data_IF_942583121820
#
_entry.id   IF_942583121820
#
_cell.length_a   1.000
_cell.length_b   1.000
_cell.length_c   1.000
_cell.angle_alpha   90.00
_cell.angle_beta   90.00
_cell.angle_gamma   90.00
#
_symmetry.space_group_name_H-M   'P 1'
#
loop_
_entity.id
_entity.type
_entity.pdbx_description
1 polymer ?
#
# COMPACT_ATOMS: atom_id res chain seq x y z
N UNK A 1 0.34 13.47 -30.84
CA UNK A 1 1.15 12.99 -29.96
C UNK A 1 0.85 11.91 -29.08
N UNK A 2 1.92 11.18 -28.33
CA UNK A 2 1.30 10.14 -27.48
C UNK A 2 0.94 11.02 -26.37
N UNK A 3 0.21 10.74 -25.60
CA UNK A 3 -0.51 11.23 -24.25
C UNK A 3 -0.19 10.56 -23.33
N UNK A 4 0.20 11.24 -22.26
CA UNK A 4 0.75 10.43 -20.92
C UNK A 4 0.52 11.19 -19.58
N UNK A 5 -0.80 10.43 -18.96
CA UNK A 5 -1.82 10.62 -17.43
C UNK A 5 -1.03 10.63 -16.29
N UNK A 6 -1.44 11.60 -15.47
CA UNK A 6 -0.49 11.40 -14.41
C UNK A 6 -1.84 11.47 -13.31
N UNK A 7 -1.17 10.46 -12.64
CA UNK A 7 -1.82 10.32 -11.37
C UNK A 7 -1.34 10.87 -10.07
N UNK A 8 -1.50 11.82 -8.79
CA UNK A 8 -0.79 12.52 -8.21
C UNK A 8 -1.24 11.62 -6.29
N UNK A 9 -0.49 11.61 -5.72
CA UNK A 9 -0.24 10.66 -4.68
C UNK A 9 -0.27 11.50 -3.52
N UNK A 10 0.12 12.78 -3.95
CA UNK A 10 -0.25 14.05 -2.42
C UNK A 10 -1.11 13.32 -0.96
N UNK A 11 -2.44 13.17 -1.61
CA UNK A 11 -3.53 13.00 -0.44
C UNK A 11 -3.46 11.39 -0.32
N UNK A 12 -2.27 10.30 -0.62
CA UNK A 12 -2.28 9.43 0.09
C UNK A 12 -0.75 8.94 0.27
N UNK A 13 0.23 8.35 -0.89
CA UNK A 13 1.25 7.66 -0.71
C UNK A 13 2.44 8.83 -0.47
N UNK A 14 2.69 10.27 -0.73
CA UNK A 14 3.34 10.88 -0.59
C UNK A 14 3.86 11.32 0.61
N UNK A 15 2.82 11.70 1.30
CA UNK A 15 2.46 11.66 3.32
C UNK A 15 2.42 10.02 4.16
N UNK A 16 2.15 9.53 3.20
CA UNK A 16 2.42 8.34 4.04
C UNK A 16 3.67 8.17 4.12
N UNK A 17 4.95 8.35 2.76
CA UNK A 17 5.71 8.13 3.02
C UNK A 17 6.89 8.57 3.34
N UNK A 18 6.85 10.18 3.46
CA UNK A 18 7.57 11.44 4.22
C UNK A 18 6.97 11.83 5.76
N UNK A 19 5.87 11.70 6.26
CA UNK A 19 5.36 12.45 7.08
C UNK A 19 4.31 10.91 8.07
N UNK A 20 4.49 10.12 7.65
CA UNK A 20 3.71 8.74 8.56
C UNK A 20 2.63 8.61 8.41
N UNK A 21 2.02 9.06 7.10
CA UNK A 21 0.69 9.20 7.00
C UNK A 21 -0.25 10.27 8.01
N UNK A 22 0.33 11.56 8.28
CA UNK A 22 0.19 12.53 9.33
C UNK A 22 -1.14 13.75 8.98
N UNK A 23 -1.01 13.89 7.48
CA UNK A 23 -1.84 14.64 7.01
C UNK A 23 -3.16 14.70 6.91
N UNK A 24 -3.85 15.80 7.66
CA UNK A 24 -5.30 15.74 8.43
C UNK A 24 -6.25 15.87 7.01
N UNK A 25 -7.03 15.74 7.31
CA UNK A 25 -8.77 16.18 6.36
C UNK A 25 -8.52 17.36 6.35
N UNK A 26 -8.51 18.18 7.13
CA UNK A 26 -8.32 19.62 7.17
C UNK A 26 -7.39 20.67 6.59
N UNK A 27 -5.94 19.77 6.28
CA UNK A 27 -5.03 20.43 5.62
C UNK A 27 -5.68 19.62 3.83
N UNK A 28 -6.17 19.00 3.57
CA UNK A 28 -6.44 18.57 2.22
C UNK A 28 -7.61 19.55 1.38
N UNK A 29 -8.86 19.93 2.49
CA UNK A 29 -9.22 20.55 2.39
C UNK A 29 -8.97 21.87 1.04
N UNK A 30 -8.62 22.89 1.14
CA UNK A 30 -8.50 24.01 1.16
C UNK A 30 -7.78 23.98 -0.38
N UNK A 31 -7.33 22.97 -0.98
CA UNK A 31 -6.31 23.10 -1.90
C UNK A 31 -7.18 21.65 -3.35
N UNK A 32 -8.69 21.15 -2.49
CA UNK A 32 -9.20 20.02 -3.22
C UNK A 32 -9.59 20.64 -5.14
N UNK A 33 -9.94 21.92 -4.60
CA UNK A 33 -10.40 22.31 -6.36
C UNK A 33 -9.62 22.89 -7.29
N UNK A 34 -8.18 23.04 -6.88
CA UNK A 34 -6.75 23.20 -7.57
C UNK A 34 -6.80 22.00 -8.10
N UNK A 35 -6.70 20.80 -7.37
CA UNK A 35 -6.10 19.51 -7.68
C UNK A 35 -7.21 18.60 -8.53
N UNK A 36 -8.61 19.59 -8.25
CA UNK A 36 -9.83 18.70 -9.60
C UNK A 36 -9.52 19.37 -10.94
N UNK A 37 -9.05 20.27 -10.47
CA UNK A 37 -8.85 21.42 -11.83
C UNK A 37 -7.26 21.18 -12.90
N UNK A 38 -6.32 20.61 -11.93
CA UNK A 38 -5.31 20.72 -12.32
C UNK A 38 -5.01 19.35 -13.75
N UNK A 39 -5.75 18.47 -13.99
CA UNK A 39 -5.55 17.66 -15.02
C UNK A 39 -5.02 16.39 -15.08
N UNK A 40 -5.17 16.08 -13.78
CA UNK A 40 -4.83 14.63 -13.48
C UNK A 40 -5.52 13.58 -13.91
N UNK A 41 -5.18 12.35 -14.39
CA UNK A 41 -6.52 11.30 -14.60
C UNK A 41 -6.81 10.55 -13.16
N UNK A 42 -6.44 10.91 -11.93
CA UNK A 42 -6.54 10.04 -11.12
C UNK A 42 -5.53 10.88 -9.89
N UNK A 43 -6.77 11.04 -8.40
CA UNK A 43 -5.99 11.85 -7.12
C UNK A 43 -6.20 10.13 -6.34
N UNK A 44 -4.65 9.84 -5.93
CA UNK A 44 -4.71 8.59 -4.78
C UNK A 44 -5.02 9.31 -3.36
N UNK A 45 -6.11 8.96 -3.02
CA UNK A 45 -5.76 9.81 -1.63
C UNK A 45 -6.86 8.55 -0.82
N UNK A 46 -7.00 7.56 -1.05
CA UNK A 46 -7.08 6.55 -0.03
C UNK A 46 -7.09 5.44 -0.29
N UNK A 47 -7.18 4.30 1.15
CA UNK A 47 -6.59 3.14 0.98
C UNK A 47 -5.13 3.54 1.64
N UNK A 48 -4.72 2.19 1.42
CA UNK A 48 -3.31 2.21 2.03
C UNK A 48 -3.32 2.30 3.51
N UNK A 49 -2.02 2.99 4.07
CA UNK A 49 -2.20 3.15 5.85
C UNK A 49 -3.32 4.56 6.28
N UNK A 50 -3.79 5.19 5.20
CA UNK A 50 -4.72 6.46 5.44
C UNK A 50 -6.06 5.82 6.09
N UNK A 51 -6.30 4.39 6.08
CA UNK A 51 -7.68 4.15 6.99
C UNK A 51 -6.80 3.72 8.23
N UNK A 52 -5.80 3.22 8.56
CA UNK A 52 -5.36 2.66 10.25
C UNK A 52 -5.38 4.40 10.96
N UNK A 53 -4.41 5.40 9.52
CA UNK A 53 -3.90 6.53 10.23
C UNK A 53 -5.28 7.42 10.97
N UNK A 54 -6.31 7.65 10.17
CA UNK A 54 -7.06 8.56 10.31
C UNK A 54 -8.12 8.04 11.61
N UNK A 55 -7.87 6.97 12.19
CA UNK A 55 -8.77 6.37 12.78
C UNK A 55 -8.12 6.48 14.26
N UNK A 56 -6.82 5.75 14.16
CA UNK A 56 -5.67 5.71 15.31
C UNK A 56 -4.79 6.87 15.53
N UNK A 57 -4.38 8.09 15.00
CA UNK A 57 -4.22 9.08 15.27
C UNK A 57 -4.55 10.30 14.97
N UNK A 58 -5.54 10.55 13.74
CA UNK A 58 -6.08 11.89 13.76
C UNK A 58 -7.54 12.23 14.31
N UNK A 59 -7.98 10.65 14.83
CA UNK A 59 -9.51 11.30 15.11
C UNK A 59 -10.66 11.55 14.17
N UNK A 60 -10.22 11.01 13.14
CA UNK A 60 -11.03 11.64 11.84
C UNK A 60 -11.78 9.65 11.15
N UNK A 61 -12.83 10.06 10.52
CA UNK A 61 -13.46 8.95 10.18
C UNK A 61 -12.86 8.90 8.72
N UNK A 62 -12.64 8.06 8.45
CA UNK A 62 -12.26 7.43 7.14
C UNK A 62 -13.01 7.87 5.96
N UNK A 63 -13.98 7.00 6.09
CA UNK A 63 -15.44 7.04 5.40
C UNK A 63 -16.12 8.56 5.01
N UNK A 64 -15.72 9.60 5.99
CA UNK A 64 -15.86 10.98 6.10
C UNK A 64 -15.54 11.48 5.34
N UNK A 65 -14.00 11.12 5.38
CA UNK A 65 -12.77 11.84 4.57
C UNK A 65 -12.92 11.76 3.38
N UNK A 66 -13.04 10.54 2.84
CA UNK A 66 -13.19 9.72 1.24
C UNK A 66 -14.86 11.45 1.01
N UNK A 67 -16.13 10.56 1.65
CA UNK A 67 -17.05 11.62 1.36
C UNK A 67 -17.05 13.10 1.52
N UNK A 68 -15.85 13.60 1.98
CA UNK A 68 -15.79 14.77 2.00
C UNK A 68 -14.79 15.53 0.87
N UNK A 69 -13.92 14.64 0.68
CA UNK A 69 -13.14 14.67 -0.62
C UNK A 69 -14.04 14.92 -2.22
N UNK A 70 -15.14 13.48 -2.51
CA UNK A 70 -15.64 13.19 -3.23
C UNK A 70 -16.69 14.37 -3.57
N UNK A 71 -17.06 15.40 -2.33
CA UNK A 71 -18.03 16.01 -2.44
C UNK A 71 -17.24 17.41 -3.06
N UNK A 72 -15.66 17.62 -3.15
CA UNK A 72 -14.99 18.80 -3.31
C UNK A 72 -14.47 18.50 -4.89
N UNK A 73 -14.28 17.34 -5.11
CA UNK A 73 -13.53 16.95 -6.08
C UNK A 73 -14.57 16.20 -7.10
N UNK A 74 -14.95 16.64 -8.20
CA UNK A 74 -15.66 16.48 -9.26
C UNK A 74 -15.04 15.89 -10.60
N UNK A 75 -14.40 16.66 -11.33
CA UNK A 75 -13.83 16.30 -12.33
C UNK A 75 -12.47 15.27 -12.52
N UNK A 76 -12.13 14.65 -11.46
CA UNK A 76 -10.79 14.02 -11.26
C UNK A 76 -11.03 12.45 -10.88
N UNK A 77 -10.58 11.12 -11.09
CA UNK A 77 -11.19 10.25 -10.38
C UNK A 77 -10.90 10.42 -9.00
N UNK A 78 -11.47 9.82 -8.11
CA UNK A 78 -10.63 9.09 -6.84
C UNK A 78 -9.85 7.34 -6.81
N UNK A 79 -9.30 7.63 -6.46
CA UNK A 79 -8.29 6.17 -6.41
C UNK A 79 -7.79 5.85 -5.30
N UNK A 80 -7.79 4.52 -4.92
CA UNK A 80 -7.52 4.38 -3.79
C UNK A 80 -6.44 3.13 -3.69
N UNK A 81 -5.35 2.18 -2.50
CA UNK A 81 -5.04 1.23 -2.91
C UNK A 81 -5.27 0.37 -1.68
N UNK A 82 -5.69 -0.95 -2.20
CA UNK A 82 -6.16 -1.63 -1.59
C UNK A 82 -5.39 -3.02 -2.11
N UNK A 83 -5.00 -3.95 -0.74
CA UNK A 83 -4.05 -5.21 -0.70
C UNK A 83 -5.43 -6.78 -0.90
N UNK A 84 -5.92 -6.69 -1.56
CA UNK A 84 -6.71 -7.89 -2.38
C UNK A 84 -7.62 -8.41 -1.53
N UNK A 85 -7.87 -9.59 -0.85
CA UNK A 85 -8.07 -10.21 0.40
C UNK A 85 -8.00 -9.58 2.17
N UNK A 86 -6.94 -9.05 1.91
CA UNK A 86 -6.63 -8.24 3.07
C UNK A 86 -6.96 -6.70 3.34
N UNK A 87 -7.68 -6.29 2.35
CA UNK A 87 -8.33 -4.73 1.95
C UNK A 87 -7.11 -4.05 2.65
N UNK A 88 -7.37 -3.17 3.74
CA UNK A 88 -6.66 -2.13 4.30
C UNK A 88 -6.29 -2.36 5.77
N UNK A 89 -6.21 -4.00 6.21
CA UNK A 89 -5.45 -4.44 7.32
C UNK A 89 -4.49 -6.17 6.93
N UNK A 90 -4.39 -6.55 7.79
CA UNK A 90 -3.19 -7.51 8.00
C UNK A 90 -3.36 -8.86 8.01
N UNK A 91 -4.53 -9.10 7.70
CA UNK A 91 -5.03 -10.77 7.36
C UNK A 91 -6.00 -11.44 6.12
N UNK A 92 -6.17 -12.21 5.40
CA UNK A 92 -7.26 -11.94 4.96
C UNK A 92 -8.40 -12.52 5.38
N UNK A 93 -9.72 -11.14 4.91
CA UNK A 93 -11.20 -11.33 5.25
C UNK A 93 -11.85 -12.14 4.60
N UNK A 94 -13.12 -12.80 5.29
CA UNK A 94 -13.98 -13.49 4.54
C UNK A 94 -14.37 -12.85 2.82
N UNK A 95 -14.70 -13.42 1.90
CA UNK A 95 -15.82 -12.99 0.74
C UNK A 95 -16.93 -11.91 1.14
N UNK A 96 -17.57 -11.71 2.04
CA UNK A 96 -18.81 -11.18 2.52
C UNK A 96 -17.87 -9.90 3.11
N UNK A 97 -17.12 -9.92 3.36
CA UNK A 97 -15.89 -8.69 3.95
C UNK A 97 -15.27 -7.60 2.94
N UNK A 98 -15.07 -8.89 1.95
CA UNK A 98 -14.26 -8.20 0.74
C UNK A 98 -15.41 -7.45 0.02
N UNK A 99 -16.23 -7.95 -0.80
CA UNK A 99 -17.57 -7.66 -0.94
C UNK A 99 -18.08 -6.30 -0.68
N UNK A 100 -18.87 -6.71 0.27
CA UNK A 100 -19.29 -5.16 1.22
C UNK A 100 -18.26 -3.64 1.36
N UNK A 101 -16.79 -4.74 1.61
CA UNK A 101 -15.92 -3.26 1.52
C UNK A 101 -15.60 -2.75 -0.21
N UNK A 102 -15.20 -3.19 -1.10
CA UNK A 102 -15.63 -2.47 -2.14
C UNK A 102 -16.77 -1.86 -2.42
N UNK A 103 -17.59 -2.65 -2.74
CA UNK A 103 -19.11 -1.84 -2.77
C UNK A 103 -19.22 -0.74 -1.53
N UNK A 104 -18.87 -0.33 -0.55
CA UNK A 104 -18.71 0.87 0.03
C UNK A 104 -18.19 1.99 -0.30
N UNK A 105 -16.75 1.51 -0.70
CA UNK A 105 -15.89 2.57 -1.25
C UNK A 105 -16.35 3.08 -2.38
N UNK A 106 -16.91 2.31 -3.44
CA UNK A 106 -17.42 2.80 -4.72
C UNK A 106 -18.89 3.85 -4.31
N UNK A 107 -19.43 3.26 -3.67
CA UNK A 107 -20.74 4.23 -3.18
C UNK A 107 -20.43 5.47 -3.06
N UNK A 108 -19.19 5.03 -2.07
CA UNK A 108 -19.12 6.72 -1.00
C UNK A 108 -18.05 7.73 -2.03
N UNK A 109 -17.35 6.91 -3.25
CA UNK A 109 -17.18 7.83 -4.12
C UNK A 109 -15.53 7.54 -4.74
N UNK A 110 -15.49 6.13 -4.51
CA UNK A 110 -13.68 5.56 -4.83
C UNK A 110 -14.16 5.30 -6.66
N UNK A 111 -13.56 6.06 -7.63
CA UNK A 111 -13.76 5.48 -9.14
C UNK A 111 -12.63 4.26 -9.22
N UNK A 112 -11.70 4.44 -8.85
CA UNK A 112 -10.10 3.62 -9.30
C UNK A 112 -10.14 2.44 -8.06
N UNK A 113 -10.14 1.36 -8.06
CA UNK A 113 -9.36 0.80 -7.22
C UNK A 113 -8.03 0.24 -7.70
N UNK A 114 -6.96 0.23 -6.96
CA UNK A 114 -5.38 -0.50 -7.39
C UNK A 114 -5.59 -1.71 -6.14
N UNK A 115 -5.62 -2.56 -6.72
CA UNK A 115 -5.68 -4.14 -5.70
C UNK A 115 -4.51 -4.58 -6.45
N UNK A 116 -3.89 -5.04 -5.10
CA UNK A 116 -2.44 -5.84 -4.96
C UNK A 116 -2.59 -6.34 -4.16
N UNK A 117 -1.47 -7.92 -4.08
CA UNK A 117 -1.09 -8.91 -3.21
C UNK A 117 0.51 -8.79 -2.99
N UNK A 118 0.68 -8.92 -1.74
CA UNK A 118 2.55 -9.02 -1.89
C UNK A 118 3.07 -10.00 -2.72
N UNK A 119 2.36 -11.40 -3.21
CA UNK A 119 2.85 -12.69 -3.19
C UNK A 119 2.89 -12.26 -5.04
N UNK A 120 2.30 -11.37 -5.42
CA UNK A 120 1.55 -11.44 -7.03
C UNK A 120 0.63 -12.77 -6.81
N UNK A 121 -0.05 -13.17 -5.73
CA UNK A 121 -0.98 -14.41 -5.93
C UNK A 121 -2.10 -14.28 -6.60
N UNK A 122 -2.54 -14.58 -7.76
CA UNK A 122 -3.99 -13.60 -8.58
C UNK A 122 -4.93 -13.71 -7.77
N UNK A 123 -5.20 -15.17 -7.32
CA UNK A 123 -6.36 -15.52 -6.97
C UNK A 123 -6.94 -15.01 -5.28
N UNK A 124 -5.55 -14.16 -4.48
CA UNK A 124 -5.99 -13.26 -3.25
C UNK A 124 -6.84 -11.82 -3.86
N UNK A 125 -6.59 -11.97 -5.36
CA UNK A 125 -7.35 -10.44 -6.14
C UNK A 125 -8.58 -10.84 -6.47
N UNK A 126 -8.83 -11.76 -6.74
CA UNK A 126 -10.28 -11.92 -7.47
C UNK A 126 -11.71 -11.82 -6.90
N UNK A 127 -11.37 -11.56 -5.52
CA UNK A 127 -13.01 -11.72 -5.29
C UNK A 127 -13.10 -9.69 -5.09
N UNK A 128 -11.86 -9.10 -4.83
CA UNK A 128 -12.13 -7.25 -5.24
C UNK A 128 -12.39 -7.31 -6.54
N UNK A 129 -11.86 -8.44 -7.71
CA UNK A 129 -12.01 -7.84 -9.30
C UNK A 129 -13.31 -8.16 -9.59
N UNK A 130 -14.28 -8.87 -9.10
CA UNK A 130 -15.64 -9.83 -9.24
C UNK A 130 -16.61 -8.66 -8.25
N UNK A 131 -15.84 -7.93 -7.05
CA UNK A 131 -17.17 -7.17 -6.58
C UNK A 131 -16.80 -5.86 -7.42
N UNK A 132 -15.79 -5.30 -7.55
CA UNK A 132 -15.67 -4.20 -8.38
C UNK A 132 -15.97 -3.90 -9.50
N UNK A 133 -16.20 -5.73 -10.50
CA UNK A 133 -16.68 -4.94 -11.61
C UNK A 133 -18.38 -5.20 -11.73
N UNK A 134 -18.84 -5.66 -10.69
CA UNK A 134 -20.10 -5.87 -10.04
C UNK A 134 -21.03 -4.45 -10.20
N UNK A 135 -20.11 -3.71 -9.26
CA UNK A 135 -20.42 -2.09 -8.80
C UNK A 135 -19.78 -1.38 -9.92
N UNK A 136 -19.30 -1.62 -11.29
CA UNK A 136 -18.70 -0.76 -11.89
C UNK A 136 -18.25 0.03 -11.98
N UNK A 137 -17.01 -0.60 -11.01
CA UNK A 137 -15.69 0.40 -10.89
C UNK A 137 -14.58 -0.07 -11.39
N UNK A 138 -13.39 0.84 -12.15
CA UNK A 138 -12.23 0.82 -12.18
C UNK A 138 -11.55 -0.14 -11.39
N UNK A 139 -11.03 -1.10 -12.09
CA UNK A 139 -10.45 -2.01 -11.18
C UNK A 139 -8.65 -2.58 -11.85
N UNK A 140 -7.61 -1.24 -10.89
CA UNK A 140 -6.31 -1.41 -11.54
C UNK A 140 -5.76 -2.56 -10.96
N UNK A 141 -5.61 -3.99 -11.31
CA UNK A 141 -4.32 -4.65 -10.60
C UNK A 141 -2.95 -4.28 -10.72
N UNK A 142 -2.34 -4.16 -9.71
CA UNK A 142 -0.99 -3.91 -9.53
C UNK A 142 0.00 -5.02 -9.11
N UNK A 143 0.99 -5.50 -9.86
CA UNK A 143 2.17 -6.34 -9.92
C UNK A 143 3.49 -5.86 -9.01
N UNK A 144 3.34 -6.34 -8.09
CA UNK A 144 4.59 -6.01 -6.55
C UNK A 144 5.63 -6.24 -7.13
N UNK A 145 6.20 -5.20 -7.90
CA UNK A 145 7.71 -5.72 -8.69
C UNK A 145 8.51 -6.15 -7.58
N UNK A 146 9.35 -6.59 -7.87
CA UNK A 146 10.59 -7.14 -7.48
C UNK A 146 11.80 -7.90 -7.88
N UNK A 147 13.10 -8.27 -7.79
CA UNK A 147 13.85 -8.71 -8.12
C UNK A 147 14.37 -10.38 -7.68
N UNK A 148 14.52 -11.51 -7.95
CA UNK A 148 15.04 -12.75 -7.81
C UNK A 148 15.69 -13.31 -8.67
N UNK A 149 16.15 -14.47 -8.65
CA UNK A 149 16.33 -16.02 -9.59
C UNK A 149 14.82 -16.16 -10.26
N UNK A 150 14.15 -15.94 -9.76
CA UNK A 150 12.46 -16.53 -10.60
C UNK A 150 11.92 -14.98 -10.86
N UNK A 151 11.91 -13.99 -10.50
CA UNK A 151 11.14 -12.85 -11.22
C UNK A 151 12.09 -12.20 -12.68
N UNK A 152 11.59 -12.75 -13.68
CA UNK A 152 12.06 -12.27 -14.55
C UNK A 152 11.03 -11.56 -15.70
N UNK A 153 10.68 -11.20 -17.18
CA UNK A 153 9.80 -10.72 -17.55
C UNK A 153 8.75 -11.91 -17.75
N UNK A 154 8.69 -13.32 -18.01
CA UNK A 154 8.08 -14.14 -18.11
C UNK A 154 7.08 -14.32 -17.28
N UNK A 155 8.08 -14.21 -16.24
CA UNK A 155 6.80 -14.29 -14.64
C UNK A 155 5.80 -13.00 -14.92
N UNK A 156 6.30 -12.05 -14.91
CA UNK A 156 5.80 -10.48 -15.20
C UNK A 156 4.62 -10.64 -16.38
N UNK A 157 5.02 -11.17 -17.02
CA UNK A 157 3.99 -11.30 -18.21
C UNK A 157 2.75 -12.40 -18.44
N UNK A 158 3.33 -13.03 -17.43
CA UNK A 158 1.82 -14.35 -17.03
C UNK A 158 1.18 -13.95 -15.87
N UNK A 159 1.68 -13.11 -14.92
CA UNK A 159 1.15 -12.39 -13.80
C UNK A 159 0.29 -11.56 -14.61
N UNK A 160 0.36 -10.76 -15.88
CA UNK A 160 0.13 -9.43 -16.47
C UNK A 160 -1.40 -10.28 -16.95
N UNK A 161 -0.75 -11.47 -17.68
CA UNK A 161 -2.39 -12.09 -18.38
C UNK A 161 -3.39 -12.57 -17.42
N UNK A 162 -3.02 -13.06 -16.20
CA UNK A 162 -3.89 -13.95 -15.64
C UNK A 162 -4.60 -12.43 -14.85
N UNK A 163 -3.78 -11.53 -14.75
CA UNK A 163 -4.80 -10.25 -14.46
C UNK A 163 -5.83 -9.67 -15.40
N UNK A 164 -5.72 -9.46 -16.43
CA UNK A 164 -6.45 -9.55 -17.84
C UNK A 164 -7.51 -10.14 -17.40
N UNK A 165 -7.22 -11.40 -17.58
CA UNK A 165 -8.18 -13.02 -18.11
C UNK A 165 -9.31 -12.96 -16.64
N UNK A 166 -9.19 -12.42 -15.47
CA UNK A 166 -10.27 -11.96 -14.28
C UNK A 166 -10.68 -11.14 -14.60
N UNK A 167 -10.24 -10.32 -15.71
CA UNK A 167 -11.19 -8.83 -15.83
C UNK A 167 -10.73 -7.44 -14.84
N UNK A 168 -9.27 -7.47 -14.57
CA UNK A 168 -8.95 -6.04 -14.82
C UNK A 168 -8.80 -4.98 -16.01
N UNK A 169 -8.89 -3.91 -15.25
CA UNK A 169 -9.15 -2.83 -16.51
C UNK A 169 -7.80 -2.27 -16.64
N UNK A 170 -7.19 -2.00 -15.90
CA UNK A 170 -5.86 -1.63 -16.30
C UNK A 170 -4.75 -2.46 -15.54
N UNK A 171 -3.75 -2.20 -15.57
CA UNK A 171 -2.49 -2.81 -14.99
C UNK A 171 -1.86 -1.72 -14.60
N UNK A 172 -0.92 -1.91 -13.11
CA UNK A 172 0.39 -0.85 -12.69
C UNK A 172 1.18 -2.02 -12.19
N UNK A 173 2.67 -1.46 -12.91
CA UNK A 173 3.81 -2.21 -12.10
C UNK A 173 4.08 -1.49 -10.70
N UNK A 174 3.99 -1.49 -9.82
CA UNK A 174 4.31 -1.70 -8.12
C UNK A 174 5.74 -1.80 -7.67
N UNK A 175 6.55 -0.27 -7.81
CA UNK A 175 8.26 -0.46 -7.71
C UNK A 175 8.38 -0.07 -6.31
N UNK A 176 7.27 -0.70 -5.27
CA UNK A 176 7.41 0.01 -3.93
C UNK A 176 8.79 0.29 -3.12
N UNK A 177 9.73 -0.04 -3.56
CA UNK A 177 11.10 0.00 -3.10
C UNK A 177 12.30 1.25 -4.16
N UNK A 178 11.83 1.34 -5.07
CA UNK A 178 12.68 1.92 -6.06
C UNK A 178 13.51 1.24 -6.17
N UNK A 179 13.46 -0.03 -7.09
CA UNK A 179 14.61 -0.90 -6.85
C UNK A 179 14.88 -1.33 -9.06
N UNK A 180 13.53 -0.63 -9.54
CA UNK A 180 13.51 -1.42 -11.05
C UNK A 180 14.44 -0.19 -11.75
N UNK A 181 15.46 -0.82 -12.33
CA UNK A 181 16.62 0.01 -13.13
C UNK A 181 15.81 0.42 -14.37
N UNK A 182 16.31 1.48 -15.40
CA UNK A 182 15.48 2.22 -16.61
C UNK A 182 15.58 1.16 -17.95
N UNK A 183 16.56 0.29 -17.99
CA UNK A 183 16.62 -0.61 -19.27
C UNK A 183 15.64 -1.40 -18.65
N UNK A 184 15.19 -2.11 -17.29
CA UNK A 184 14.78 -3.26 -17.05
C UNK A 184 13.25 -2.87 -17.07
N UNK A 185 13.39 -1.27 -17.13
CA UNK A 185 11.62 -1.35 -16.71
C UNK A 185 11.14 -1.22 -18.50
N UNK A 186 12.50 -0.45 -19.52
CA UNK A 186 12.37 -0.77 -20.86
C UNK A 186 11.64 -1.90 -21.29
N UNK A 187 12.18 -3.18 -21.07
CA UNK A 187 11.77 -4.71 -21.45
C UNK A 187 10.71 -4.98 -20.91
N UNK A 188 10.33 -4.57 -19.69
CA UNK A 188 9.39 -5.14 -18.90
C UNK A 188 8.04 -4.39 -19.32
N UNK A 189 7.76 -3.25 -19.50
CA UNK A 189 6.71 -2.24 -20.14
C UNK A 189 6.75 -3.22 -21.45
N UNK A 190 7.72 -2.99 -22.69
CA UNK A 190 7.47 -3.67 -23.79
C UNK A 190 7.10 -4.92 -23.78
N UNK A 191 7.87 -5.63 -22.97
CA UNK A 191 7.11 -7.30 -23.23
C UNK A 191 5.00 -7.00 -22.49
N UNK A 192 5.15 -6.37 -21.60
CA UNK A 192 3.93 -6.67 -21.33
C UNK A 192 2.57 -5.93 -22.41
N UNK A 193 3.44 -4.60 -22.62
CA UNK A 193 2.23 -3.89 -23.56
C UNK A 193 2.19 -4.97 -25.18
N UNK A 194 3.26 -5.74 -25.53
CA UNK A 194 3.01 -6.86 -26.48
C UNK A 194 2.55 -7.83 -26.05
N UNK A 195 1.67 -8.17 -25.25
CA UNK A 195 1.45 -9.55 -24.58
C UNK A 195 -0.07 -8.92 -23.86
N UNK A 196 -0.52 -8.12 -23.12
CA UNK A 196 -2.08 -7.31 -23.09
C UNK A 196 -2.43 -5.98 -23.26
N UNK A 197 -3.56 -6.22 -23.75
CA UNK A 197 -3.90 -5.09 -24.43
C UNK A 197 -4.61 -4.06 -23.27
N UNK A 198 -4.02 -3.82 -22.23
CA UNK A 198 -4.57 -3.05 -20.49
C UNK A 198 -4.04 -1.65 -20.96
N UNK A 199 -4.48 -0.36 -20.39
CA UNK A 199 -3.77 0.55 -20.22
C UNK A 199 -2.37 0.15 -18.89
N UNK A 200 -1.33 0.58 -18.94
CA UNK A 200 -0.59 0.48 -18.27
C UNK A 200 0.00 1.61 -17.51
N UNK A 201 -0.10 1.09 -16.33
CA UNK A 201 0.40 2.72 -15.43
C UNK A 201 1.96 2.04 -14.59
N UNK A 202 2.71 2.95 -14.30
CA UNK A 202 4.22 2.97 -13.41
C UNK A 202 4.19 3.75 -12.36
N UNK A 203 4.28 2.99 -10.93
CA UNK A 203 4.41 3.44 -10.10
C UNK A 203 5.85 3.13 -9.48
N UNK A 204 6.43 4.27 -8.75
CA UNK A 204 7.87 3.70 -8.00
C UNK A 204 8.23 4.90 -6.89
N UNK A 205 8.56 4.71 -5.65
CA UNK A 205 9.32 5.30 -5.27
C UNK A 205 10.40 5.88 -5.79
N UNK A 206 11.20 7.17 -5.43
CA UNK A 206 12.23 7.53 -5.66
C UNK A 206 13.78 7.15 -4.42
N UNK A 207 13.71 6.40 -3.86
CA UNK A 207 14.01 6.14 -2.70
C UNK A 207 15.76 6.19 -3.51
N UNK A 208 16.23 4.66 -4.55
CA UNK A 208 17.08 4.93 -4.91
C UNK A 208 17.75 5.99 -6.06
N UNK A 209 16.73 7.09 -6.34
CA UNK A 209 17.18 8.02 -6.93
C UNK A 209 16.72 7.65 -8.79
N UNK A 210 16.83 6.88 -8.76
CA UNK A 210 16.44 6.11 -10.24
C UNK A 210 14.83 6.55 -11.10
N UNK A 211 13.97 6.68 -9.65
CA UNK A 211 12.94 6.27 -10.97
C UNK A 211 12.13 7.10 -11.70
N UNK A 212 12.75 8.73 -11.94
CA UNK A 212 12.31 10.01 -13.08
C UNK A 212 13.33 8.96 -14.23
N UNK A 213 14.45 8.62 -14.25
CA UNK A 213 15.26 8.05 -14.91
C UNK A 213 14.21 6.90 -16.05
N UNK A 214 14.20 6.07 -15.12
CA UNK A 214 12.91 4.40 -15.37
C UNK A 214 11.77 5.20 -16.13
N UNK A 215 11.23 6.43 -15.20
CA UNK A 215 9.82 6.73 -15.70
C UNK A 215 10.29 6.85 -17.29
N UNK A 216 10.76 7.39 -17.68
CA UNK A 216 11.40 7.83 -19.35
C UNK A 216 11.22 6.63 -20.13
N UNK A 217 11.61 5.87 -19.70
CA UNK A 217 12.40 4.81 -20.27
C UNK A 217 10.92 3.89 -20.41
N UNK A 218 10.20 3.35 -19.32
CA UNK A 218 9.05 2.73 -19.39
C UNK A 218 7.85 3.50 -20.32
N UNK A 219 7.91 5.26 -20.45
CA UNK A 219 7.39 5.82 -21.42
C UNK A 219 7.55 5.29 -22.75
N UNK A 220 9.15 5.70 -23.18
CA UNK A 220 9.69 5.05 -24.30
C UNK A 220 8.97 3.84 -24.82
N UNK A 221 8.94 2.60 -23.72
CA UNK A 221 8.51 1.35 -24.06
C UNK A 221 7.00 1.49 -24.20
N UNK A 222 6.12 2.66 -23.97
CA UNK A 222 4.57 2.15 -24.45
C UNK A 222 3.77 2.38 -22.79
N UNK A 223 4.04 2.82 -21.55
CA UNK A 223 3.78 2.98 -20.54
C UNK A 223 2.40 4.06 -20.79
N UNK A 224 1.23 3.93 -20.14
CA UNK A 224 0.36 5.21 -20.19
C UNK A 224 -0.04 6.24 -19.66
N UNK A 225 0.22 5.55 -18.57
CA UNK A 225 -0.10 6.17 -17.35
C UNK A 225 1.21 6.21 -15.77
N UNK A 226 1.81 7.39 -14.83
CA UNK A 226 2.68 7.64 -14.51
C UNK A 226 2.17 8.16 -12.81
N UNK A 227 2.76 7.66 -11.72
CA UNK A 227 2.41 8.19 -10.54
C UNK A 227 3.63 9.45 -10.16
N UNK A 228 3.12 10.20 -9.58
CA UNK A 228 4.05 11.64 -9.35
C UNK A 228 3.53 12.24 -8.20
N UNK A 229 4.33 12.98 -7.35
CA UNK A 229 4.17 13.91 -5.97
C UNK A 229 4.14 15.07 -6.24
N UNK A 230 3.35 16.34 -5.69
CA UNK A 230 3.90 17.31 -6.15
C UNK A 230 5.04 17.78 -5.17
N UNK A 231 5.54 18.78 -5.70
CA UNK A 231 7.18 19.01 -5.70
C UNK A 231 7.51 18.88 -3.91
N UNK A 232 7.03 19.74 -3.38
CA UNK A 232 7.08 19.60 -1.91
C UNK A 232 7.06 18.06 -1.17
N UNK A 233 6.14 17.42 -1.21
CA UNK A 233 6.24 16.14 -1.45
C UNK A 233 6.87 14.88 -2.06
N UNK A 234 7.81 15.44 -2.54
CA UNK A 234 7.69 14.24 -4.50
C UNK A 234 9.57 14.15 -3.59
N UNK A 235 10.18 12.74 -3.97
CA UNK A 235 11.39 12.08 -3.91
C UNK A 235 11.78 11.73 -2.44
N UNK A 236 12.95 11.26 -2.85
CA UNK A 236 13.43 10.09 -1.48
C UNK A 236 12.70 9.27 -1.49
N UNK A 237 12.05 8.85 -0.37
CA UNK A 237 10.77 7.78 -0.58
C UNK A 237 9.36 8.12 -0.59
N UNK A 238 9.31 9.09 -1.76
CA UNK A 238 8.14 9.37 -2.01
C UNK A 238 8.66 9.14 -4.17
N UNK A 239 7.50 9.82 -4.75
CA UNK A 239 7.35 9.21 -5.85
C UNK A 239 7.69 10.40 -6.51
N UNK A 240 8.16 10.74 -7.95
CA UNK A 240 8.87 11.94 -8.75
C UNK A 240 8.20 13.31 -8.92
N UNK A 241 8.24 13.91 -8.40
CA UNK A 241 7.92 15.25 -8.94
C UNK A 241 6.96 15.72 -10.12
N UNK A 242 5.56 15.56 -9.75
CA UNK A 242 4.97 16.13 -10.69
C UNK A 242 4.94 17.07 -11.78
N UNK A 243 5.56 17.97 -11.62
CA UNK A 243 6.19 19.55 -12.34
C UNK A 243 6.81 18.91 -13.05
N UNK A 244 8.05 18.86 -12.22
CA UNK A 244 9.24 18.10 -13.21
C UNK A 244 9.20 17.22 -14.70
N UNK A 245 8.39 16.13 -13.95
CA UNK A 245 7.70 15.13 -14.86
C UNK A 245 7.17 15.46 -16.18
N UNK A 246 6.58 16.59 -15.81
CA UNK A 246 5.36 17.40 -17.14
C UNK A 246 6.18 17.76 -17.79
N UNK A 247 7.40 18.74 -17.07
CA UNK A 247 7.54 19.82 -17.52
C UNK A 247 8.75 19.08 -18.77
N UNK A 248 9.63 17.94 -18.67
CA UNK A 248 10.31 17.21 -19.05
C UNK A 248 9.56 16.43 -20.45
N UNK A 249 8.40 15.76 -20.29
CA UNK A 249 7.69 15.21 -20.98
C UNK A 249 6.84 15.80 -22.16
N UNK A 250 6.54 16.92 -21.74
CA UNK A 250 6.50 18.14 -22.91
C UNK A 250 7.66 18.50 -24.13
N UNK A 251 8.50 18.93 -23.01
CA UNK A 251 9.56 18.84 -23.96
C UNK A 251 10.45 17.52 -25.09
N UNK A 252 10.47 16.72 -24.48
CA UNK A 252 10.51 15.12 -24.97
C UNK A 252 9.22 15.17 -26.27
N UNK A 253 8.32 16.02 -26.65
CA UNK A 253 7.40 15.78 -27.59
C UNK A 253 5.91 15.02 -27.15
N UNK A 254 5.78 14.82 -25.73
CA UNK A 254 4.55 13.73 -25.30
C UNK A 254 3.43 14.77 -24.94
N UNK A 255 2.20 14.80 -25.10
CA UNK A 255 1.32 15.04 -24.84
C UNK A 255 1.14 15.35 -22.95
N UNK A 256 0.76 16.04 -22.44
CA UNK A 256 -0.02 16.00 -20.97
C UNK A 256 -1.34 16.94 -20.80
N UNK A 257 -2.11 16.78 -19.82
CA UNK A 257 -3.17 17.61 -19.74
C UNK A 257 -3.13 18.51 -18.23
N UNK A 258 -1.87 18.58 -17.96
CA UNK A 258 -1.77 18.96 -16.97
C UNK A 258 -1.75 20.58 -16.68
N UNK A 259 -2.52 21.52 -15.97
CA UNK A 259 -2.59 22.84 -15.57
C UNK A 259 -1.24 23.12 -15.02
N UNK A 260 -0.15 24.41 -15.64
CA UNK A 260 0.88 24.49 -14.94
C UNK A 260 0.77 25.43 -13.92
N UNK A 261 -0.46 26.20 -14.15
CA UNK A 261 -1.01 27.15 -13.18
C UNK A 261 -1.36 26.71 -12.01
N UNK A 262 -2.29 25.55 -12.12
CA UNK A 262 -2.79 24.89 -10.74
C UNK A 262 -1.73 24.16 -10.36
N UNK A 263 -1.18 23.53 -10.42
CA UNK A 263 0.34 22.99 -9.97
C UNK A 263 0.99 23.49 -9.30
N UNK A 264 1.75 24.91 -9.30
CA UNK A 264 1.92 26.19 -8.84
C UNK A 264 1.35 26.31 -7.37
N UNK A 265 0.10 26.60 -8.12
CA UNK A 265 -0.93 26.69 -6.44
C UNK A 265 -0.71 25.35 -5.52
N UNK A 266 -1.07 24.78 -6.13
CA UNK A 266 -0.81 23.35 -5.19
C UNK A 266 0.38 22.85 -4.54
N UNK A 267 1.50 23.41 -5.33
CA UNK A 267 3.20 23.64 -4.98
C UNK A 267 3.05 24.32 -3.78
N UNK A 268 2.43 25.60 -4.14
CA UNK A 268 2.82 26.78 -2.76
C UNK A 268 2.06 26.25 -2.07
N UNK A 269 0.96 26.29 -1.84
CA UNK A 269 0.05 25.63 -0.89
C UNK A 269 1.15 24.67 0.22
N UNK A 270 1.70 23.34 -0.53
CA UNK A 270 2.24 22.12 0.08
C UNK A 270 3.30 22.86 0.68
N UNK A 271 3.86 23.74 0.00
CA UNK A 271 5.45 24.50 0.51
C UNK A 271 5.16 24.66 2.50
N UNK A 272 4.03 25.54 2.33
CA UNK A 272 3.61 26.09 3.48
C UNK A 272 3.33 24.75 4.73
N UNK A 273 2.78 23.71 4.27
CA UNK A 273 2.22 22.73 5.13
C UNK A 273 3.39 21.84 4.74
N UNK A 274 4.47 21.38 4.53
CA UNK A 274 6.03 21.23 4.48
C UNK A 274 6.70 22.07 5.66
N UNK A 275 7.04 22.88 5.64
CA UNK A 275 7.66 23.66 6.64
C UNK A 275 6.94 23.61 8.15
N UNK A 276 5.46 23.63 8.43
CA UNK A 276 5.05 22.57 9.38
C UNK A 276 5.31 21.31 10.16
N UNK A 277 5.68 20.21 8.87
CA UNK A 277 6.08 19.16 9.07
C UNK A 277 7.54 19.37 9.98
N UNK A 278 8.31 19.99 8.79
CA UNK A 278 10.11 20.11 9.38
C UNK A 278 10.19 20.92 10.45
N UNK A 279 9.23 21.91 11.26
CA UNK A 279 9.52 22.66 12.46
C UNK A 279 8.91 21.89 13.59
N UNK A 280 7.83 20.89 13.22
CA UNK A 280 7.49 19.63 14.19
C UNK A 280 8.83 18.25 13.99
N UNK A 281 9.23 18.08 13.52
CA UNK A 281 10.31 16.92 13.03
C UNK A 281 9.82 15.86 12.97
N UNK A 282 8.31 15.84 12.48
CA UNK A 282 7.64 14.87 11.59
C UNK A 282 8.36 14.52 10.16
N UNK A 283 8.61 15.32 9.47
CA UNK A 283 9.45 15.33 7.95
C UNK A 283 10.55 15.18 8.27
N UNK A 284 11.55 14.00 8.43
CA UNK A 284 13.13 14.04 8.91
C UNK A 284 13.66 14.09 7.85
N UNK A 285 15.10 14.50 7.23
CA UNK A 285 15.92 14.64 6.21
C UNK A 285 15.67 13.04 5.33
N UNK A 286 15.61 12.49 6.51
CA UNK A 286 16.50 10.95 6.28
C UNK A 286 15.79 10.36 5.02
N UNK A 287 14.16 10.62 5.25
CA UNK A 287 13.40 9.85 4.13
C UNK A 287 12.96 11.03 2.86
N UNK A 288 13.60 12.01 2.70
CA UNK A 288 13.53 12.86 1.31
C UNK A 288 15.43 12.54 0.87
N UNK A 289 16.03 12.07 1.28
CA UNK A 289 17.21 12.07 1.41
C UNK A 289 17.22 10.24 0.05
N UNK A 290 18.29 10.24 -0.87
CA UNK A 290 18.60 9.21 -1.73
C UNK A 290 19.55 8.24 -1.05
N UNK A 291 19.30 6.94 -1.02
CA UNK A 291 19.51 5.68 -0.68
C UNK A 291 20.00 4.80 -1.94
N UNK A 292 21.18 4.75 -2.20
CA UNK A 292 21.23 4.08 -3.79
C UNK A 292 21.67 2.52 -3.01
N UNK A 293 21.48 1.92 -1.82
CA UNK A 293 21.87 1.20 -1.11
C UNK A 293 20.75 -0.05 -1.14
N UNK A 294 19.70 0.90 -1.46
CA UNK A 294 18.57 0.15 -1.66
C UNK A 294 18.45 -0.93 -2.88
N UNK A 295 19.74 -0.62 -3.94
CA UNK A 295 19.87 -1.37 -5.00
C UNK A 295 20.15 -2.48 -5.00
N UNK A 296 21.49 -2.28 -3.92
CA UNK A 296 22.14 -4.08 -3.67
C UNK A 296 21.45 -4.43 -2.97
N UNK A 297 21.12 -4.13 -1.13
CA UNK A 297 20.34 -4.93 -0.61
C UNK A 297 18.90 -5.66 -1.09
N UNK A 298 18.47 -4.56 -1.99
CA UNK A 298 16.61 -4.57 -1.99
C UNK A 298 15.71 -4.73 -0.75
N UNK A 299 16.47 -4.60 -0.05
CA UNK A 299 15.57 -3.89 1.19
C UNK A 299 15.05 -3.02 1.74
N UNK A 300 13.57 -2.63 2.01
CA UNK A 300 13.10 -1.09 2.09
C UNK A 300 13.86 -0.43 3.38
N UNK A 301 13.95 0.69 3.22
CA UNK A 301 14.19 1.49 4.09
C UNK A 301 13.73 1.13 5.77
N UNK A 302 12.32 1.11 5.44
CA UNK A 302 11.46 1.04 6.95
C UNK A 302 11.96 -0.51 7.62
N UNK A 303 12.07 -1.62 6.54
CA UNK A 303 12.35 -2.68 6.74
C UNK A 303 13.85 -2.43 7.51
N UNK A 304 15.35 -1.89 7.08
CA UNK A 304 16.17 -1.57 7.63
C UNK A 304 16.45 -1.28 9.46
N UNK A 305 15.49 -0.09 9.06
CA UNK A 305 15.06 0.90 10.57
C UNK A 305 15.12 0.09 11.76
N UNK A 306 13.82 -1.05 11.44
CA UNK A 306 13.18 -1.88 12.17
C UNK A 306 14.12 -2.96 12.79
N UNK A 307 15.29 -3.33 11.81
CA UNK A 307 16.00 -4.48 11.99
C UNK A 307 17.40 -3.80 13.09
N UNK A 308 17.32 -2.65 12.68
CA UNK A 308 18.37 -1.81 13.78
C UNK A 308 18.14 -1.48 15.14
N UNK A 309 16.56 -1.51 15.24
CA UNK A 309 15.71 -1.15 16.04
C UNK A 309 15.55 -2.20 17.37
N UNK A 310 15.14 -3.53 16.95
CA UNK A 310 15.12 -4.99 16.94
C UNK A 310 16.65 -5.18 17.52
N UNK A 311 17.47 -5.20 16.90
CA UNK A 311 18.87 -5.43 17.57
C UNK A 311 19.58 -4.53 18.71
N UNK A 312 18.87 -3.13 19.27
CA UNK A 312 19.39 -2.11 20.07
C UNK A 312 18.42 -2.98 21.50
N UNK A 313 16.99 -3.00 20.35
CA UNK A 313 16.46 -3.36 22.06
C UNK A 313 17.05 -4.80 22.40
N UNK A 314 18.22 -5.84 22.19
CA UNK A 314 18.13 -6.93 22.56
C UNK A 314 20.20 -6.34 22.67
N UNK A 315 20.86 -5.24 22.43
CA UNK A 315 21.77 -4.92 22.98
C UNK A 315 22.93 -5.59 21.85
N UNK A 316 22.56 -5.79 20.64
CA UNK A 316 23.20 -6.55 19.48
C UNK A 316 23.61 -5.84 18.29
N UNK A 317 23.65 -4.54 18.15
CA UNK A 317 24.07 -3.84 16.95
C UNK A 317 24.83 -4.07 16.54
N UNK A 318 26.05 -4.96 16.76
CA UNK A 318 27.34 -5.66 16.69
C UNK A 318 26.99 -6.62 15.22
N UNK A 319 25.71 -7.11 15.58
CA UNK A 319 25.15 -8.48 14.72
C UNK A 319 24.50 -8.10 13.26
N UNK A 320 24.69 -6.78 12.61
CA UNK A 320 23.84 -5.53 11.92
C UNK A 320 24.16 -6.30 10.47
N UNK A 321 25.28 -6.26 10.12
CA UNK A 321 26.07 -7.27 9.10
C UNK A 321 25.88 -8.68 8.74
N UNK A 322 25.66 -9.21 9.95
CA UNK A 322 25.44 -10.57 9.66
C UNK A 322 23.64 -10.87 9.44
N UNK A 323 22.85 -10.11 9.99
CA UNK A 323 21.44 -10.13 9.61
C UNK A 323 21.44 -9.28 8.54
N UNK A 324 21.98 -8.42 7.81
CA UNK A 324 22.01 -7.96 6.40
C UNK A 324 22.26 -9.42 5.56
N UNK A 325 23.22 -10.21 6.12
CA UNK A 325 23.97 -11.42 5.16
C UNK A 325 22.63 -12.74 5.26
N UNK A 326 21.95 -12.22 6.34
CA UNK A 326 20.75 -13.65 6.58
C UNK A 326 19.44 -13.52 5.73
N UNK A 327 19.02 -11.86 5.75
CA UNK A 327 17.86 -12.18 4.99
C UNK A 327 17.27 -12.43 3.61
N UNK A 328 18.38 -12.39 2.31
CA UNK A 328 18.42 -12.93 1.13
C UNK A 328 18.54 -14.27 1.44
N UNK A 329 18.60 -14.96 2.37
CA UNK A 329 18.95 -16.46 2.99
C UNK A 329 17.62 -17.07 3.34
N UNK A 330 17.23 -16.07 3.72
CA UNK A 330 15.76 -16.48 4.58
C UNK A 330 14.57 -16.22 3.29
N UNK A 331 14.61 -15.01 2.56
CA UNK A 331 14.12 -14.64 1.44
C UNK A 331 14.21 -15.85 0.76
N UNK A 332 15.28 -16.44 0.18
CA UNK A 332 15.18 -18.02 -0.73
C UNK A 332 14.56 -18.83 0.09
N UNK A 333 14.63 -18.98 0.95
CA UNK A 333 14.29 -20.40 1.97
C UNK A 333 12.61 -20.30 1.94
N UNK A 334 12.27 -18.63 1.78
CA UNK A 334 10.49 -18.83 1.50
C UNK A 334 10.19 -18.78 0.25
N UNK A 335 10.72 -18.88 -1.06
CA UNK A 335 10.50 -18.67 -1.79
C UNK A 335 10.37 -17.83 -2.67
N UNK A 336 11.55 -16.83 -2.17
CA UNK A 336 12.24 -15.57 -2.85
C UNK A 336 10.50 -14.44 -2.91
N UNK A 337 9.56 -14.11 -1.81
CA UNK A 337 8.74 -13.25 -2.16
C UNK A 337 9.08 -11.75 -1.93
N UNK A 338 8.23 -10.93 -2.71
CA UNK A 338 8.41 -9.49 -2.84
C UNK A 338 8.62 -9.58 -1.45
N UNK A 339 9.84 -8.32 -1.30
CA UNK A 339 9.89 -7.51 0.47
C UNK A 339 8.66 -6.39 0.40
N UNK A 340 7.44 -6.56 0.33
CA UNK A 340 6.61 -5.01 0.80
C UNK A 340 5.95 -5.80 1.74
N UNK A 341 5.38 -4.94 2.48
CA UNK A 341 4.56 -5.69 3.78
C UNK A 341 3.14 -6.00 3.22
N UNK A 342 3.50 -7.55 4.47
CA UNK A 342 4.05 -7.85 5.66
C UNK A 342 5.35 -8.33 5.56
N UNK A 343 5.67 -9.15 3.86
CA UNK A 343 6.46 -10.10 4.10
C UNK A 343 8.06 -9.59 4.63
N UNK A 344 8.18 -8.03 3.74
CA UNK A 344 10.08 -7.29 4.48
C UNK A 344 9.64 -7.63 5.92
N UNK A 345 8.89 -7.21 6.59
CA UNK A 345 8.73 -7.44 8.24
C UNK A 345 9.20 -8.72 8.31
N UNK A 346 8.56 -10.06 8.13
CA UNK A 346 8.41 -11.16 8.64
C UNK A 346 10.19 -12.04 8.23
N UNK A 347 10.21 -12.04 6.68
CA UNK A 347 11.83 -11.75 6.23
C UNK A 347 12.95 -11.55 7.80
N UNK A 348 12.64 -10.06 7.95
CA UNK A 348 13.44 -9.24 8.19
C UNK A 348 13.68 -10.27 9.38
N UNK A 349 12.38 -10.42 10.55
CA UNK A 349 12.43 -10.56 11.96
C UNK A 349 12.88 -12.37 12.16
N UNK A 350 12.69 -12.66 11.03
CA UNK A 350 13.20 -14.43 11.21
C UNK A 350 14.89 -14.22 10.67
N UNK A 351 15.41 -13.38 9.99
CA UNK A 351 16.59 -13.24 10.17
C UNK A 351 17.41 -12.78 11.33
N UNK A 352 16.89 -11.60 12.23
CA UNK A 352 16.96 -11.45 13.57
C UNK A 352 17.26 -12.46 14.50
N UNK A 353 16.38 -13.48 14.36
CA UNK A 353 16.09 -14.20 15.06
C UNK A 353 17.17 -15.75 14.88
N UNK A 354 17.78 -15.79 13.91
CA UNK A 354 18.37 -16.99 13.00
C UNK A 354 19.53 -16.36 13.32
N UNK A 355 20.45 -15.20 13.63
CA UNK A 355 21.51 -14.41 14.03
C UNK A 355 21.56 -14.41 15.34
N UNK A 356 21.11 -14.29 16.22
CA UNK A 356 20.36 -13.93 17.46
C UNK A 356 20.39 -15.17 18.19
N UNK A 357 20.24 -16.44 17.90
CA UNK A 357 20.12 -17.79 18.08
C UNK A 357 21.19 -18.70 18.15
N UNK A 358 21.75 -18.58 16.75
CA UNK A 358 23.30 -18.83 16.34
C UNK A 358 22.95 -20.04 15.54
N UNK A 359 21.61 -20.24 15.23
CA UNK A 359 21.01 -21.30 14.34
C UNK A 359 19.81 -20.86 13.80
N UNK A 360 19.91 -21.26 12.48
CA UNK A 360 18.70 -20.94 11.08
C UNK A 360 17.32 -21.98 12.19
N UNK A 361 16.20 -21.39 11.65
CA UNK A 361 15.24 -21.33 12.43
C UNK A 361 14.72 -22.51 13.44
N UNK A 362 15.63 -21.54 14.26
CA UNK A 362 15.35 -22.32 16.22
C UNK A 362 14.25 -21.99 16.74
N UNK A 363 13.94 -20.90 16.69
CA UNK A 363 12.76 -20.29 16.77
C UNK A 363 12.01 -19.34 15.49
N UNK A 364 11.26 -19.69 15.31
CA UNK A 364 10.50 -19.23 14.33
C UNK A 364 8.95 -18.63 14.84
N UNK A 365 8.60 -17.18 14.32
CA UNK A 365 7.52 -16.66 14.75
C UNK A 365 6.53 -17.58 14.02
N UNK A 366 4.85 -17.25 14.60
CA UNK A 366 3.52 -17.78 14.20
C UNK A 366 3.37 -17.03 12.48
N UNK A 367 3.77 -16.01 11.93
CA UNK A 367 3.37 -15.53 10.65
C UNK A 367 4.47 -16.05 9.89
N UNK A 368 5.29 -16.66 10.22
CA UNK A 368 6.12 -17.19 9.31
C UNK A 368 5.96 -19.01 9.40
N UNK A 369 5.47 -19.66 9.95
CA UNK A 369 5.00 -20.76 10.25
C UNK A 369 3.57 -20.94 9.21
N UNK A 370 2.82 -19.69 9.14
CA UNK A 370 1.30 -19.51 8.95
C UNK A 370 1.42 -19.10 7.48
N UNK A 371 2.88 -18.40 6.78
CA UNK A 371 3.46 -18.15 5.69
C UNK A 371 3.50 -19.73 4.87
N UNK A 372 4.49 -20.43 5.42
CA UNK A 372 4.68 -21.59 4.95
C UNK A 372 3.92 -22.48 4.87
N UNK A 373 2.84 -22.43 5.47
CA UNK A 373 1.54 -23.02 5.88
C UNK A 373 0.77 -23.17 4.78
N UNK A 374 0.98 -21.73 3.72
CA UNK A 374 -0.26 -21.45 2.52
C UNK A 374 -0.96 -20.28 2.82
N UNK A 375 -0.74 -19.94 4.48
CA UNK A 375 -2.08 -18.99 4.95
C UNK A 375 -2.23 -17.53 4.14
N UNK A 376 -1.13 -17.29 3.44
CA UNK A 376 -0.65 -15.99 2.71
C UNK A 376 -0.85 -15.91 1.54
N UNK A 377 -1.06 -16.99 0.45
CA UNK A 377 -0.65 -17.24 -0.79
C UNK A 377 0.09 -18.51 -1.10
N UNK A 378 0.39 -18.44 -2.37
CA UNK A 378 1.48 -19.04 -2.86
C UNK A 378 2.77 -18.18 -3.59
N UNK A 379 3.73 -19.03 -2.88
CA UNK A 379 5.48 -18.14 -2.89
C UNK A 379 5.73 -18.22 -4.50
N UNK A 380 6.26 -17.39 -4.70
CA UNK A 380 6.52 -17.35 -6.29
C UNK A 380 7.80 -18.54 -6.71
N UNK A 381 8.35 -18.79 -5.98
CA UNK A 381 9.24 -20.48 -6.03
C UNK A 381 8.83 -21.08 -4.90
N UNK A 382 8.98 -22.65 -5.41
CA UNK A 382 8.57 -23.54 -4.21
C UNK A 382 9.87 -23.73 -3.13
N UNK A 383 9.01 -23.58 -1.97
CA UNK A 383 9.63 -23.89 -0.63
C UNK A 383 9.90 -25.34 -0.51
N UNK A 384 11.07 -25.59 -0.26
CA UNK A 384 11.80 -27.17 -0.17
C UNK A 384 11.27 -27.70 1.12
N UNK A 385 11.01 -29.23 1.09
CA UNK A 385 10.69 -29.50 2.35
C UNK A 385 11.54 -29.72 3.04
N UNK A 386 12.69 -30.02 3.30
CA UNK A 386 13.67 -29.63 4.27
C UNK A 386 13.06 -28.24 4.82
N UNK A 387 13.13 -26.98 3.96
CA UNK A 387 12.47 -25.74 5.04
C UNK A 387 11.14 -25.84 5.63
N UNK A 388 9.98 -26.67 4.81
CA UNK A 388 9.13 -26.57 5.39
C UNK A 388 8.98 -27.98 6.88
N UNK A 389 9.73 -28.96 6.83
CA UNK A 389 9.98 -29.41 7.81
C UNK A 389 10.43 -28.99 8.67
N UNK A 390 11.31 -27.96 8.51
CA UNK A 390 12.25 -27.28 10.21
C UNK A 390 10.97 -26.37 10.48
N UNK A 391 10.31 -25.58 9.58
CA UNK A 391 9.42 -24.61 10.46
C UNK A 391 7.77 -24.82 10.83
N UNK A 392 7.36 -26.00 9.91
CA UNK A 392 6.29 -26.55 10.41
C UNK A 392 6.23 -28.38 10.70
N UNK A 393 7.29 -28.64 10.76
CA UNK A 393 7.34 -30.18 11.10
C UNK A 393 6.55 -30.75 10.32
N UNK A 394 5.46 -31.53 10.80
CA UNK A 394 5.04 -32.19 10.13
C UNK A 394 3.14 -32.23 9.86
N UNK A 395 3.31 -31.08 9.75
CA UNK A 395 1.88 -29.87 9.44
C UNK A 395 2.11 -29.78 7.79
N UNK A 396 0.87 -29.44 6.97
CA UNK A 396 0.78 -29.66 5.51
C UNK A 396 0.35 -28.25 5.48
N UNK A 397 1.33 -27.84 4.26
CA UNK A 397 0.65 -26.57 3.32
C UNK A 397 -0.47 -26.18 2.86
N UNK A 398 -1.23 -25.70 2.85
CA UNK A 398 -2.76 -25.37 2.25
C UNK A 398 -2.04 -25.19 1.13
N UNK A 399 -3.19 -25.64 -0.40
CA UNK A 399 -2.90 -25.56 -1.81
C UNK A 399 -3.78 -24.75 -2.04
N UNK A 400 -5.32 -24.63 -1.65
CA UNK A 400 -6.87 -23.87 -1.89
C UNK A 400 -6.09 -22.24 -1.61
N UNK A 401 -7.03 -21.60 -2.21
CA UNK A 401 -6.86 -19.81 -2.04
C UNK A 401 -7.21 -20.14 0.00
N UNK A 402 -6.76 -18.92 1.10
CA UNK A 402 -6.78 -19.08 2.20
C UNK A 402 -8.10 -18.63 2.59
N UNK A 403 -8.48 -17.64 1.85
CA UNK A 403 -9.90 -17.12 2.02
C UNK A 403 -10.98 -18.23 1.78
N UNK A 404 -11.05 -19.25 1.38
CA UNK A 404 -11.68 -20.37 1.04
C UNK A 404 -11.92 -21.24 2.91
N UNK A 405 -10.76 -21.31 3.17
CA UNK A 405 -11.20 -21.74 4.70
C UNK A 405 -12.32 -20.83 5.42
N UNK A 406 -12.17 -19.68 5.11
CA UNK A 406 -12.64 -18.19 6.19
C UNK A 406 -14.46 -17.93 6.01
N UNK A 407 -15.02 -18.62 7.00
CA UNK A 407 -16.73 -18.91 7.04
C UNK A 407 -16.83 -17.00 7.30
N UNK A 408 -18.22 -16.84 6.55
CA UNK A 408 -18.41 -15.47 6.81
C UNK A 408 -18.44 -14.85 7.98
N UNK A 409 -18.07 -13.70 7.87
CA UNK A 409 -17.77 -12.70 9.24
C UNK A 409 -18.81 -11.35 9.58
N UNK A 410 -19.37 -11.11 8.69
CA UNK A 410 -20.24 -10.02 8.72
C UNK A 410 -21.31 -9.43 10.19
N UNK A 411 -21.77 -10.93 9.90
CA UNK A 411 -23.13 -10.84 11.27
C UNK A 411 -22.31 -11.05 12.48
N UNK A 412 -20.74 -11.92 12.71
CA UNK A 412 -20.21 -11.62 13.59
C UNK A 412 -19.96 -10.22 13.78
N UNK A 413 -19.27 -9.39 13.34
CA UNK A 413 -18.61 -8.35 13.63
C UNK A 413 -19.90 -7.17 13.92
N UNK A 414 -21.37 -7.53 13.31
CA UNK A 414 -22.43 -6.55 13.18
C UNK A 414 -22.31 -6.72 14.92
N UNK A 415 -22.65 -8.19 15.30
CA UNK A 415 -23.48 -8.44 16.64
C UNK A 415 -21.91 -7.87 17.77
N UNK A 416 -20.70 -8.17 17.54
CA UNK A 416 -19.70 -7.24 18.49
C UNK A 416 -19.69 -5.94 18.49
N UNK A 417 -20.16 -5.05 17.75
CA UNK A 417 -20.17 -3.76 17.46
C UNK A 417 -21.50 -2.94 17.51
N UNK A 418 -22.28 -3.72 17.97
CA UNK A 418 -24.19 -3.26 17.64
C UNK A 418 -24.12 -2.55 18.56
N UNK A 419 -23.49 -1.88 19.63
CA UNK A 419 -23.73 -0.66 20.53
C UNK A 419 -22.95 0.17 20.10
N UNK A 420 -22.12 0.38 19.33
CA UNK A 420 -21.69 1.36 18.56
C UNK A 420 -21.47 2.01 17.40
N UNK A 421 -21.85 0.67 16.50
CA UNK A 421 -22.09 0.79 14.72
C UNK A 421 -23.26 1.49 14.62
N UNK A 422 -24.01 2.46 13.61
CA UNK A 422 -25.22 2.70 13.39
C UNK A 422 -24.67 2.74 11.88
N UNK A 423 -24.28 2.43 11.04
CA UNK A 423 -23.71 1.90 9.13
C UNK A 423 -22.94 0.54 8.97
N UNK A 424 -23.20 0.49 8.15
CA UNK A 424 -22.45 -0.91 7.68
C UNK A 424 -20.63 -0.41 7.55
N UNK A 425 -20.44 1.07 7.19
CA UNK A 425 -19.34 1.74 7.26
C UNK A 425 -18.22 1.45 8.44
N UNK A 426 -19.24 1.81 9.84
CA UNK A 426 -19.08 1.64 11.15
C UNK A 426 -18.18 -0.14 11.04
N UNK A 427 -19.32 -0.92 10.95
CA UNK A 427 -18.77 -2.20 11.37
C UNK A 427 -17.93 -3.30 10.56
N UNK A 428 -17.59 -2.44 8.85
CA UNK A 428 -16.17 -2.31 8.22
C UNK A 428 -14.85 -1.93 8.63
N UNK A 429 -15.00 -0.34 9.47
CA UNK A 429 -14.36 -0.32 9.74
C UNK A 429 -13.77 -0.91 11.39
N UNK A 430 -14.66 -1.91 12.30
CA UNK A 430 -14.30 -2.28 13.40
C UNK A 430 -13.84 -3.80 12.36
N UNK A 431 -13.90 -4.15 11.56
CA UNK A 431 -13.55 -5.58 10.68
C UNK A 431 -12.48 -5.44 10.59
N UNK A 432 -11.93 -4.36 10.30
CA UNK A 432 -10.48 -3.84 9.47
C UNK A 432 -9.70 -3.82 11.12
N UNK A 433 -9.93 -2.72 12.09
CA UNK A 433 -9.17 -2.48 13.26
C UNK A 433 -10.52 -2.14 14.18
N UNK A 434 -10.62 -4.12 15.26
CA UNK A 434 -11.75 -3.80 15.95
C UNK A 434 -11.54 -2.70 17.10
N UNK A 435 -10.13 -3.32 17.92
CA UNK A 435 -10.19 -2.68 19.23
C UNK A 435 -10.05 -1.13 18.73
N UNK A 436 -9.31 -0.30 17.39
CA UNK A 436 -8.98 1.01 17.06
C UNK A 436 -10.34 1.45 17.02
N UNK A 437 -11.27 0.94 16.02
CA UNK A 437 -12.25 1.57 15.34
C UNK A 437 -13.55 1.45 16.88
N UNK A 438 -13.72 0.46 17.35
CA UNK A 438 -14.19 0.38 18.69
C UNK A 438 -13.98 2.10 19.62
N UNK A 439 -12.44 2.13 19.81
CA UNK A 439 -12.14 2.54 20.82
C UNK A 439 -12.59 4.72 20.18
N UNK A 440 -12.32 4.94 18.77
CA UNK A 440 -12.42 5.80 17.90
C UNK A 440 -14.41 6.11 17.64
N UNK A 441 -15.19 5.12 17.56
CA UNK A 441 -16.54 4.95 17.79
C UNK A 441 -17.08 5.91 18.86
N UNK A 442 -16.63 4.80 20.13
CA UNK A 442 -16.57 5.16 21.85
C UNK A 442 -16.88 7.01 21.45
N UNK A 443 -14.99 7.51 21.45
CA UNK A 443 -14.89 8.89 21.10
C UNK A 443 -15.99 9.89 20.81
N UNK A 444 -15.96 9.54 19.32
CA UNK A 444 -16.73 9.71 18.46
C UNK A 444 -18.74 9.99 18.84
N UNK A 445 -19.07 9.00 19.36
CA UNK A 445 -20.27 9.38 19.84
C UNK A 445 -20.60 10.09 21.47
N UNK A 446 -19.60 9.84 22.42
CA UNK A 446 -19.30 10.56 23.42
C UNK A 446 -19.52 12.00 23.05
N UNK A 447 -18.43 12.61 21.80
CA UNK A 447 -17.89 13.79 21.47
C UNK A 447 -19.86 14.37 21.21
N UNK A 448 -20.18 13.74 20.83
CA UNK A 448 -21.50 13.99 19.94
C UNK A 448 -22.89 14.36 20.51
N UNK A 449 -22.63 13.27 21.79
CA UNK A 449 -24.05 13.17 22.77
C UNK A 449 -23.81 13.91 24.02
N UNK A 450 -22.49 14.41 24.05
CA UNK A 450 -21.99 15.11 25.32
C UNK A 450 -21.74 14.03 26.11
N UNK A 451 -21.36 12.91 26.38
CA UNK A 451 -21.51 11.85 27.52
C UNK A 451 -19.99 12.37 27.98
N UNK A 452 -20.02 12.27 28.88
CA UNK A 452 -18.38 12.05 30.15
C UNK A 452 -18.50 10.59 29.88
N UNK A 453 -16.92 10.15 29.15
CA UNK A 453 -16.62 8.76 29.52
C UNK A 453 -15.73 8.17 30.46
N UNK A 454 -14.70 9.55 31.03
CA UNK A 454 -13.37 9.44 32.12
C UNK A 454 -14.27 9.06 33.37
N UNK A 455 -15.49 9.41 33.60
CA UNK A 455 -16.52 8.96 34.88
C UNK A 455 -17.20 7.89 34.60
N UNK A 456 -16.99 7.08 33.89
CA UNK A 456 -17.81 5.57 33.49
C UNK A 456 -17.33 4.71 35.15
N UNK A 457 -18.64 4.40 35.79
CA UNK A 457 -18.37 3.56 36.98
C UNK A 457 -18.44 2.41 36.28
N UNK A 458 -17.32 1.34 35.93
CA UNK A 458 -17.53 0.00 35.28
C UNK A 458 -18.68 -0.71 36.08
N UNK A 459 -18.35 -1.16 37.56
CA UNK A 459 -18.70 -1.53 38.09
C UNK A 459 -20.62 -1.58 38.27
N UNK A 460 -20.99 -0.58 38.34
CA UNK A 460 -22.30 -0.26 38.45
C UNK A 460 -22.91 0.28 36.89
N UNK A 461 -22.17 0.30 35.74
CA UNK A 461 -22.46 -0.15 34.64
C UNK A 461 -23.22 2.08 34.57
N UNK A 462 -23.29 2.85 35.30
CA UNK A 462 -23.51 4.11 35.62
C UNK A 462 -22.78 5.06 34.88
N UNK A 463 -22.97 6.53 34.41
CA UNK A 463 -22.51 7.62 34.13
C UNK A 463 -23.04 8.66 35.17
N UNK A 464 -22.20 9.18 35.60
CA UNK A 464 -22.93 10.68 36.39
C UNK A 464 -23.07 11.40 35.42
N UNK A 465 -24.59 12.18 35.43
CA UNK A 465 -25.03 13.12 34.72
C UNK A 465 -24.57 14.41 35.28
#
# INVERSE_FOLDING_TARGET
MKKIRFTETILRDAHQSLIATRLSTKEMLPVLQQLDRAGYHSLEMWGGATFDSCLRYLGEDPWERLRTIRKAVKKTNLQMLLRGQNLLGYKHYSDDIVDLFVRKSIENGIDIIRVFDALNDVRNIETVIKSGKKENGHIQCAISYTTSPVHNEDYYVSVAKQMRDMGADSICIKDMAGILLPQDAYNLVKAIKENVDLDLEIHSHYTSGVASMMYLKAIEAGADIIDTAISPFAMGTSQPATESMAATLINSGYETNLDLKALTEISDYFKEIKEKYIKNGMLNYKVTSVDPNALIYQVPGGMLSNLLSQLKLQQMEDKYEEVLKEVPRVREDLGYPPLVTPMSQMVGTQAVMNVIMGERYKMVPKEIKDYVKGQYGKSPAQITPEVISKIIGNDKPITCRPADLIEPQFEKFKDEIKEFATSTEDILSYALFPEVAKKFLEDKWSKKYKIETTLYNSKDCTHPV
#
